data_IF_271654947271
#
_entry.id   IF_271654947271
#
_cell.length_a   1.000
_cell.length_b   1.000
_cell.length_c   1.000
_cell.angle_alpha   90.00
_cell.angle_beta   90.00
_cell.angle_gamma   90.00
#
_symmetry.space_group_name_H-M   'P 1'
#
loop_
_entity.id
_entity.type
_entity.pdbx_description
1 polymer ?
#
# COMPACT_ATOMS: atom_id res chain seq x y z
N UNK A 1 -18.30 23.91 5.41
CA UNK A 1 -16.94 22.73 4.74
C UNK A 1 -16.11 22.40 5.18
N UNK A 2 -16.05 21.36 6.05
CA UNK A 2 -14.60 21.84 7.34
C UNK A 2 -13.85 20.52 7.00
N UNK A 3 -12.75 20.43 5.98
CA UNK A 3 -11.66 19.63 5.83
C UNK A 3 -10.73 19.40 7.44
N UNK A 4 -11.46 18.46 8.12
CA UNK A 4 -10.45 18.20 9.44
C UNK A 4 -9.12 17.67 8.95
N UNK A 5 -8.47 18.42 9.89
CA UNK A 5 -7.06 18.19 9.93
C UNK A 5 -6.55 16.70 10.39
N UNK A 6 -6.78 15.72 9.63
CA UNK A 6 -6.87 14.79 9.57
C UNK A 6 -4.98 14.45 9.45
N UNK A 7 -3.86 14.29 10.22
CA UNK A 7 -2.66 13.86 10.84
C UNK A 7 -1.53 14.90 10.18
N UNK A 8 -2.05 15.64 11.03
CA UNK A 8 -0.70 17.00 11.11
C UNK A 8 1.02 16.31 11.04
N UNK A 9 1.32 15.13 11.44
CA UNK A 9 2.60 14.62 11.25
C UNK A 9 3.09 13.57 10.04
N UNK A 10 1.71 13.71 9.25
CA UNK A 10 1.68 12.62 8.35
C UNK A 10 1.59 13.65 6.79
N UNK A 11 2.98 13.17 6.15
CA UNK A 11 2.52 13.88 4.41
C UNK A 11 1.83 12.67 3.46
N UNK A 12 0.24 13.59 3.05
CA UNK A 12 -0.55 12.20 2.91
C UNK A 12 -0.56 12.93 0.92
N UNK A 13 -0.39 11.64 -0.20
CA UNK A 13 -0.68 11.75 -1.18
C UNK A 13 -1.88 10.78 -1.82
N UNK A 14 -2.50 11.54 -2.37
CA UNK A 14 -3.93 10.67 -3.01
C UNK A 14 -3.44 10.72 -4.32
N UNK A 15 -3.44 9.57 -4.79
CA UNK A 15 -3.53 9.39 -6.68
C UNK A 15 -4.47 8.75 -7.17
N UNK A 16 -4.68 9.24 -8.44
CA UNK A 16 -5.94 8.59 -9.02
C UNK A 16 -5.40 7.99 -9.84
N UNK A 17 -5.79 6.42 -10.17
CA UNK A 17 -5.03 5.78 -10.82
C UNK A 17 -4.12 4.51 -10.25
N UNK A 18 -4.04 3.30 -9.92
CA UNK A 18 -3.35 2.21 -9.28
C UNK A 18 -1.63 2.68 -9.65
N UNK A 19 -1.12 2.05 -10.99
CA UNK A 19 -0.02 2.40 -11.43
C UNK A 19 0.84 3.62 -11.46
N UNK A 20 -0.53 4.83 -12.00
CA UNK A 20 0.31 6.13 -12.64
C UNK A 20 1.67 7.06 -11.65
N UNK A 21 1.71 6.48 -10.65
CA UNK A 21 2.42 7.38 -9.89
C UNK A 21 3.70 6.75 -8.84
N UNK A 22 4.18 5.44 -9.06
CA UNK A 22 4.80 4.64 -8.01
C UNK A 22 6.42 5.44 -8.11
N UNK A 23 6.87 5.72 -9.14
CA UNK A 23 8.52 6.04 -9.29
C UNK A 23 8.72 7.75 -8.40
N UNK A 24 6.78 8.26 -8.37
CA UNK A 24 7.26 9.39 -7.75
C UNK A 24 7.09 9.20 -5.89
N UNK A 25 6.44 7.95 -5.75
CA UNK A 25 5.52 7.72 -4.14
C UNK A 25 7.36 7.52 -3.78
N UNK A 26 7.74 6.01 -4.42
CA UNK A 26 8.69 6.41 -3.65
C UNK A 26 9.93 7.32 -3.63
N UNK A 27 10.14 8.11 -4.81
CA UNK A 27 11.42 8.81 -4.87
C UNK A 27 10.72 9.71 -3.41
N UNK A 28 9.46 10.32 -3.07
CA UNK A 28 9.20 11.06 -1.87
C UNK A 28 9.46 10.21 -0.43
N UNK A 29 9.16 9.36 -0.19
CA UNK A 29 9.30 7.95 0.29
C UNK A 29 10.49 7.78 0.92
N UNK A 30 11.38 8.01 -0.12
CA UNK A 30 12.75 7.90 0.56
C UNK A 30 13.39 8.58 1.94
N UNK A 31 14.22 7.44 2.54
CA UNK A 31 14.26 7.88 4.09
C UNK A 31 13.55 8.14 5.51
N UNK A 32 12.15 7.74 4.69
CA UNK A 32 10.56 7.93 5.21
C UNK A 32 10.21 6.72 5.14
N UNK A 33 8.99 6.14 6.33
CA UNK A 33 8.18 5.67 6.83
C UNK A 33 7.23 5.43 5.52
N UNK A 34 7.26 4.42 4.89
CA UNK A 34 6.01 4.58 3.76
C UNK A 34 4.56 3.80 3.88
N UNK A 35 3.74 4.35 4.86
CA UNK A 35 2.13 3.83 4.51
C UNK A 35 1.36 3.57 3.43
N UNK A 36 0.92 2.60 3.41
CA UNK A 36 -0.17 2.72 1.52
C UNK A 36 -1.39 2.25 2.41
N UNK A 37 -2.53 2.48 1.74
CA UNK A 37 -3.66 2.92 2.15
C UNK A 37 -4.10 1.71 0.57
N UNK A 38 -4.81 1.06 0.50
CA UNK A 38 -5.49 1.29 -0.84
C UNK A 38 -7.45 0.37 -0.27
N UNK A 39 -7.87 1.01 -1.34
CA UNK A 39 -9.57 0.44 -1.00
C UNK A 39 -9.58 -1.24 -0.65
N UNK A 40 -10.53 -1.20 -0.01
CA UNK A 40 -10.62 -3.19 0.06
C UNK A 40 -11.14 -3.91 -0.87
N UNK A 41 -10.45 -3.26 -2.32
CA UNK A 41 -10.59 -4.30 -2.95
C UNK A 41 -9.32 -4.70 -3.76
N UNK A 42 -8.10 -4.40 -3.22
CA UNK A 42 -6.98 -4.82 -3.46
C UNK A 42 -6.70 -6.25 -3.06
N UNK A 43 -8.02 -6.49 -2.22
CA UNK A 43 -7.34 -8.40 -1.86
C UNK A 43 -8.42 -9.14 -3.39
N UNK A 44 -9.55 -8.54 -4.00
CA UNK A 44 -10.03 -9.15 -5.08
C UNK A 44 -10.10 -8.58 -6.27
N UNK A 45 -9.52 -7.49 -6.71
CA UNK A 45 -9.12 -7.15 -7.53
C UNK A 45 -7.52 -7.20 -8.42
N UNK A 46 -7.40 -8.33 -9.41
CA UNK A 46 -6.20 -8.82 -9.65
C UNK A 46 -5.23 -7.74 -10.02
N UNK A 47 -5.51 -6.08 -10.91
CA UNK A 47 -5.50 -5.37 -11.58
C UNK A 47 -4.84 -4.30 -10.01
N UNK A 48 -5.42 -3.89 -9.20
CA UNK A 48 -5.10 -3.27 -8.28
C UNK A 48 -4.27 -4.28 -7.18
N UNK A 49 -3.91 -5.79 -6.79
CA UNK A 49 -2.62 -5.97 -6.54
C UNK A 49 -1.99 -6.24 -7.33
N UNK A 50 -1.54 -6.32 -8.26
CA UNK A 50 -0.81 -6.08 -9.13
C UNK A 50 0.05 -5.04 -8.55
N UNK A 51 -0.67 -3.78 -9.08
CA UNK A 51 -0.27 -2.52 -9.04
C UNK A 51 0.56 -2.19 -8.13
N UNK A 52 -0.04 -2.62 -6.76
CA UNK A 52 0.51 -2.66 -5.41
C UNK A 52 1.64 -3.21 -5.31
N UNK A 53 1.58 -4.19 -5.67
CA UNK A 53 2.96 -5.51 -5.86
C UNK A 53 3.93 -4.73 -6.36
N UNK A 54 3.92 -4.07 -7.73
CA UNK A 54 4.71 -3.57 -8.37
C UNK A 54 4.84 -1.89 -8.13
N UNK A 55 3.98 -2.13 -7.31
CA UNK A 55 4.71 -0.32 -5.75
C UNK A 55 5.83 -1.01 -5.09
N UNK A 56 5.43 -1.84 -4.46
CA UNK A 56 6.26 -3.03 -3.05
C UNK A 56 7.70 -3.07 -4.01
N UNK A 57 7.56 -3.59 -4.91
CA UNK A 57 8.77 -4.26 -5.54
C UNK A 57 9.27 -2.82 -6.05
N UNK A 58 9.10 -2.28 -6.21
CA UNK A 58 10.14 -0.60 -6.68
C UNK A 58 10.56 -0.28 -5.06
N UNK A 59 9.82 0.10 -4.46
CA UNK A 59 10.27 0.40 -3.12
C UNK A 59 11.78 -0.49 -2.29
N UNK A 60 11.29 -1.45 -2.65
CA UNK A 60 11.95 -2.39 -1.83
C UNK A 60 13.20 -2.21 -2.48
N UNK A 61 13.56 -3.06 -4.01
CA UNK A 61 14.88 -2.00 -4.66
C UNK A 61 15.23 -1.16 -4.38
N UNK A 62 14.84 -0.02 -4.48
CA UNK A 62 15.21 1.07 -4.01
C UNK A 62 15.80 1.28 -2.61
N UNK A 63 15.28 0.47 -1.71
CA UNK A 63 15.51 0.59 -0.07
C UNK A 63 17.05 -0.60 -0.17
N UNK A 64 16.93 -1.16 -0.50
CA UNK A 64 18.26 -2.30 -1.38
C UNK A 64 19.58 -1.44 -2.23
N UNK A 65 19.00 -0.75 -2.90
CA UNK A 65 20.19 -0.02 -3.75
C UNK A 65 20.89 1.39 -2.71
N UNK A 66 19.83 1.98 -1.70
CA UNK A 66 20.15 3.28 -0.97
C UNK A 66 20.60 2.43 0.46
N UNK A 67 20.24 1.52 0.69
CA UNK A 67 20.98 0.87 2.03
C UNK A 67 19.62 1.67 3.16
N UNK A 68 18.38 1.78 3.08
CA UNK A 68 17.26 3.08 3.78
C UNK A 68 16.46 1.52 4.12
N UNK A 69 16.57 1.20 5.70
CA UNK A 69 15.86 0.25 6.76
C UNK A 69 14.64 0.83 6.50
N UNK A 70 14.02 1.84 6.54
CA UNK A 70 12.89 2.56 6.75
C UNK A 70 11.77 1.72 6.24
N UNK A 71 11.00 1.15 7.33
CA UNK A 71 9.32 0.26 7.19
C UNK A 71 8.51 1.25 5.74
N UNK A 72 7.81 -0.39 4.76
CA UNK A 72 7.12 -0.08 4.30
C UNK A 72 5.70 -0.84 5.09
N UNK A 73 4.35 -0.09 4.92
CA UNK A 73 3.55 -0.92 5.86
C UNK A 73 1.91 -0.64 4.98
N UNK A 74 1.59 -1.53 4.87
CA UNK A 74 0.15 -1.79 3.90
C UNK A 74 -0.95 -1.66 5.37
N UNK A 75 -1.73 -0.63 4.98
CA UNK A 75 -3.16 -0.42 5.94
C UNK A 75 -4.27 -1.04 5.55
N UNK A 76 -4.33 -1.80 6.57
CA UNK A 76 -6.08 -2.78 6.22
C UNK A 76 -6.94 -2.56 7.10
N UNK A 77 -8.27 -2.12 6.83
CA UNK A 77 -9.06 -1.73 7.77
C UNK A 77 -10.47 -3.27 7.41
N UNK A 78 -11.82 -2.75 8.56
CA UNK A 78 -13.05 -3.72 7.98
C UNK A 78 -13.34 -3.90 6.51
N UNK A 79 -13.77 -4.91 6.25
CA UNK A 79 -13.43 -5.12 4.59
C UNK A 79 -15.64 -4.47 4.12
N UNK A 80 -16.30 -4.08 5.12
CA UNK A 80 -17.54 -3.32 4.95
C UNK A 80 -17.44 -1.69 4.26
N UNK A 81 -15.98 -1.35 4.73
CA UNK A 81 -15.98 0.43 4.17
C UNK A 81 -14.77 -0.12 2.90
N UNK A 82 -16.00 0.56 1.62
CA UNK A 82 -14.42 0.57 0.41
C UNK A 82 -13.49 1.50 0.49
N UNK A 83 -13.46 2.80 1.17
CA UNK A 83 -12.22 3.54 1.57
C UNK A 83 -11.95 3.84 2.97
N UNK A 84 -10.87 4.11 2.80
CA UNK A 84 -10.10 4.20 4.32
C UNK A 84 -11.29 5.73 4.80
N UNK A 85 -11.81 6.53 4.41
CA UNK A 85 -12.13 7.58 4.84
C UNK A 85 -13.55 7.44 5.53
N UNK A 86 -14.22 6.27 4.46
CA UNK A 86 -15.59 5.67 5.20
C UNK A 86 -15.19 4.93 6.66
N UNK A 87 -14.21 4.25 6.56
CA UNK A 87 -13.74 3.31 7.58
C UNK A 87 -13.29 4.19 8.96
N UNK A 88 -12.50 5.20 8.80
CA UNK A 88 -12.39 6.67 9.55
C UNK A 88 -13.31 7.22 10.08
N UNK A 89 -14.11 7.74 9.54
CA UNK A 89 -15.62 8.36 9.75
C UNK A 89 -16.08 7.82 10.82
N UNK A 90 -16.71 6.10 10.32
CA UNK A 90 -17.19 4.91 11.42
C UNK A 90 -15.89 4.64 12.50
N UNK A 91 -15.04 4.82 12.39
CA UNK A 91 -14.56 4.47 14.15
C UNK A 91 -13.59 3.14 13.72
N UNK A 92 -13.90 2.54 12.75
CA UNK A 92 -13.42 1.56 12.67
C UNK A 92 -11.58 1.36 12.32
N UNK A 93 -11.67 0.31 13.82
CA UNK A 93 -9.31 0.79 13.51
C UNK A 93 -9.08 -0.45 12.45
N UNK A 94 -8.01 0.75 12.51
CA UNK A 94 -6.81 0.80 11.25
C UNK A 94 -5.59 -0.71 11.85
N UNK A 95 -5.71 -1.38 10.95
CA UNK A 95 -4.55 -2.57 11.22
C UNK A 95 -3.13 -2.47 10.24
N UNK A 96 -1.83 -2.64 10.66
CA UNK A 96 -0.89 -2.79 9.74
C UNK A 96 -0.42 -3.70 9.53
N UNK A 97 -0.17 -4.70 8.05
CA UNK A 97 0.02 -5.37 7.62
C UNK A 97 1.75 -5.40 6.84
N UNK A 98 2.12 -6.33 7.53
CA UNK A 98 3.52 -6.74 6.30
C UNK A 98 3.20 -7.31 4.86
N UNK A 99 3.90 -6.97 4.41
CA UNK A 99 3.89 -7.58 2.92
C UNK A 99 3.49 -9.01 2.83
N UNK A 100 4.20 -10.09 3.92
CA UNK A 100 3.33 -11.55 3.66
C UNK A 100 2.56 -11.48 4.09
N UNK A 101 1.72 -10.89 5.51
CA UNK A 101 0.54 -10.75 5.70
C UNK A 101 -0.31 -10.42 4.60
N UNK A 102 -0.06 -9.55 4.08
CA UNK A 102 -1.19 -8.85 2.89
C UNK A 102 -1.02 -10.28 1.73
N UNK A 103 0.09 -10.37 1.19
CA UNK A 103 0.16 -11.98 0.01
C UNK A 103 -0.85 -12.86 0.80
N UNK A 104 -0.99 -13.48 2.04
CA UNK A 104 -1.81 -13.93 2.67
C UNK A 104 -3.23 -14.02 2.87
N UNK A 105 -3.62 -12.60 2.29
CA UNK A 105 -5.12 -12.46 2.41
C UNK A 105 -5.66 -12.45 1.39
N UNK A 106 -4.45 -12.62 0.14
CA UNK A 106 -4.99 -12.32 -1.11
C UNK A 106 -5.88 -13.29 -1.84
N UNK A 107 -6.63 -13.15 -2.59
CA UNK A 107 -7.52 -14.18 -3.49
C UNK A 107 -6.62 -14.90 -4.55
N UNK A 108 -6.65 -15.96 -5.01
CA UNK A 108 -5.71 -16.63 -5.80
C UNK A 108 -5.09 -16.61 -6.68
N UNK A 109 -6.06 -15.73 -7.69
CA UNK A 109 -5.88 -14.80 -8.92
C UNK A 109 -4.93 -13.61 -8.37
N UNK A 110 -5.39 -13.05 -7.42
CA UNK A 110 -4.72 -11.50 -6.85
C UNK A 110 -2.95 -12.05 -6.31
N UNK A 111 -2.99 -13.32 -5.99
CA UNK A 111 -2.19 -13.63 -5.31
C UNK A 111 -0.86 -13.95 -6.16
N UNK A 112 -1.26 -14.60 -7.36
CA UNK A 112 -0.68 -14.89 -8.68
C UNK A 112 0.00 -13.82 -8.96
N UNK A 113 -0.67 -12.64 -9.64
CA UNK A 113 -0.48 -11.70 -10.03
C UNK A 113 0.14 -10.91 -9.08
N UNK A 114 0.44 -10.58 -7.83
CA UNK A 114 1.09 -10.18 -7.02
C UNK A 114 2.48 -10.93 -6.82
N UNK A 115 2.49 -12.17 -6.61
CA UNK A 115 3.76 -12.78 -6.27
C UNK A 115 4.64 -12.58 -7.70
N UNK A 116 3.99 -12.93 -8.68
CA UNK A 116 4.80 -12.37 -10.48
C UNK A 116 5.85 -11.32 -10.47
N UNK A 117 4.82 -10.23 -9.71
CA UNK A 117 5.59 -8.51 -9.33
C UNK A 117 6.37 -8.72 -8.48
N UNK A 118 6.41 -9.67 -7.74
CA UNK A 118 7.42 -9.43 -6.34
C UNK A 118 8.51 -10.71 -6.28
N UNK A 119 8.30 -11.35 -7.81
CA UNK A 119 9.74 -12.60 -8.09
C UNK A 119 10.88 -11.79 -8.07
N UNK A 120 11.97 -12.68 -7.67
CA UNK A 120 13.35 -12.19 -7.60
C UNK A 120 13.58 -10.65 -6.42
N UNK A 121 12.75 -10.73 -5.89
CA UNK A 121 13.12 -9.78 -4.90
C UNK A 121 13.36 -10.08 -3.17
N UNK A 122 12.92 -10.91 -2.90
CA UNK A 122 12.96 -12.17 -1.56
C UNK A 122 13.71 -13.28 -1.71
N UNK A 123 14.88 -12.80 -2.76
CA UNK A 123 16.51 -13.67 -2.38
C UNK A 123 17.38 -13.71 -1.68
#
# INVERSE_FOLDING_TARGET
MTAQHFLPDRYVVANGGVATSHREIVKVARQKILEIAFDADCFTNPHVARALASLLALRIREQQFLSCDKPTKILAWDSRFKGIDDALIAGASLKYLEVSDWLGLLTPECFDEASHQLAGIFQ
#
